data_IF_054719633268
#
_entry.id   IF_054719633268
#
_cell.length_a   1.000
_cell.length_b   1.000
_cell.length_c   1.000
_cell.angle_alpha   90.00
_cell.angle_beta   90.00
_cell.angle_gamma   90.00
#
_symmetry.space_group_name_H-M   'P 1'
#
loop_
_entity.id
_entity.type
_entity.pdbx_description
1 polymer ?
#
# COMPACT_ATOMS: atom_id res chain seq x y z
N UNK A 1 -22.23 -4.42 -7.06
CA UNK A 1 -20.71 -3.77 -7.40
C UNK A 1 -20.06 -4.12 -6.80
N UNK A 2 -18.81 -4.53 -7.44
CA UNK A 2 -17.41 -5.08 -7.40
C UNK A 2 -16.36 -4.67 -6.23
N UNK A 3 -16.79 -3.77 -6.17
CA UNK A 3 -16.27 -2.89 -4.70
C UNK A 3 -16.79 -3.99 -3.20
N UNK A 4 -16.21 -3.75 -2.57
CA UNK A 4 -16.33 -4.07 -1.02
C UNK A 4 -16.00 -5.44 -0.61
N UNK A 5 -15.51 -5.39 0.52
CA UNK A 5 -14.49 -6.10 1.06
C UNK A 5 -14.74 -6.70 2.56
N UNK A 6 -16.11 -7.36 2.43
CA UNK A 6 -15.97 -8.14 3.79
C UNK A 6 -15.80 -9.18 4.07
N UNK A 7 -16.09 -10.07 5.37
CA UNK A 7 -15.68 -11.64 5.66
C UNK A 7 -16.93 -12.58 5.11
N UNK A 8 -18.04 -11.74 4.74
CA UNK A 8 -19.34 -12.15 4.02
C UNK A 8 -19.16 -12.79 2.64
N UNK A 9 -18.46 -11.47 1.77
CA UNK A 9 -18.37 -11.70 0.65
C UNK A 9 -17.13 -12.76 0.44
N UNK A 10 -16.32 -13.21 1.17
CA UNK A 10 -15.01 -14.44 1.01
C UNK A 10 -16.35 -15.64 1.02
N UNK A 11 -16.75 -15.50 2.76
CA UNK A 11 -17.16 -16.74 3.03
C UNK A 11 -18.27 -17.42 1.56
N UNK A 12 -18.45 -16.50 1.00
CA UNK A 12 -19.60 -16.44 -0.60
C UNK A 12 -18.48 -16.79 -2.00
N UNK A 13 -17.19 -17.11 -1.48
CA UNK A 13 -16.50 -17.39 -2.82
C UNK A 13 -15.80 -16.15 -3.44
N UNK A 14 -16.79 -15.01 -3.02
CA UNK A 14 -16.31 -13.65 -3.82
C UNK A 14 -14.76 -13.14 -3.59
N UNK A 15 -13.88 -13.84 -3.32
CA UNK A 15 -12.53 -13.94 -3.43
C UNK A 15 -11.69 -12.81 -4.18
N UNK A 16 -12.17 -12.70 -5.65
CA UNK A 16 -11.61 -11.94 -6.75
C UNK A 16 -11.92 -10.24 -6.40
N UNK A 17 -12.88 -9.92 -5.24
CA UNK A 17 -12.84 -8.66 -4.57
C UNK A 17 -12.11 -8.14 -4.09
N UNK A 18 -11.05 -8.87 -3.43
CA UNK A 18 -9.89 -8.91 -2.80
C UNK A 18 -8.83 -7.58 -3.58
N UNK A 19 -8.73 -8.16 -4.88
CA UNK A 19 -8.20 -7.77 -6.14
C UNK A 19 -8.61 -6.32 -7.08
N UNK A 20 -9.76 -6.99 -7.59
CA UNK A 20 -10.70 -5.96 -7.97
C UNK A 20 -11.31 -4.48 -7.50
N UNK A 21 -11.48 -4.74 -5.78
CA UNK A 21 -11.88 -3.72 -5.19
C UNK A 21 -10.94 -2.63 -4.76
N UNK A 22 -9.45 -3.16 -5.04
CA UNK A 22 -8.07 -1.88 -4.70
C UNK A 22 -8.46 -1.09 -5.96
N UNK A 23 -8.99 -1.83 -7.12
CA UNK A 23 -9.67 -0.01 -8.36
C UNK A 23 -10.28 0.66 -8.80
N UNK A 24 -11.07 -0.05 -7.32
CA UNK A 24 -12.57 1.13 -6.96
C UNK A 24 -12.08 2.37 -6.62
N UNK A 25 -12.83 3.42 -6.54
CA UNK A 25 -12.45 4.71 -5.71
C UNK A 25 -13.53 5.19 -5.72
N UNK A 26 -13.78 5.96 -4.21
CA UNK A 26 -14.95 6.57 -3.86
C UNK A 26 -14.94 7.80 -4.46
N UNK A 27 -14.39 8.50 -5.15
CA UNK A 27 -14.32 9.75 -5.98
C UNK A 27 -13.03 9.97 -6.89
N UNK A 28 -12.96 11.10 -8.03
CA UNK A 28 -11.75 11.13 -8.75
C UNK A 28 -10.51 11.90 -7.26
N UNK A 29 -10.82 12.45 -7.02
CA UNK A 29 -10.07 12.93 -6.30
C UNK A 29 -8.63 11.57 -5.38
N UNK A 30 -9.41 10.98 -4.94
CA UNK A 30 -8.64 9.79 -4.38
C UNK A 30 -8.29 8.73 -5.01
N UNK A 31 -9.20 8.67 -6.72
CA UNK A 31 -8.21 8.11 -7.87
C UNK A 31 -6.80 8.75 -8.25
N UNK A 32 -6.84 10.05 -8.15
CA UNK A 32 -5.79 10.68 -8.39
C UNK A 32 -4.98 11.14 -7.42
N UNK A 33 -5.13 11.16 -6.02
CA UNK A 33 -4.09 11.09 -4.88
C UNK A 33 -3.43 9.48 -5.04
N UNK A 34 -4.54 8.46 -5.43
CA UNK A 34 -3.61 7.30 -5.34
C UNK A 34 -2.48 6.98 -6.39
N UNK A 35 -3.36 7.59 -7.08
CA UNK A 35 -2.27 7.27 -9.17
C UNK A 35 -1.38 8.22 -8.81
N UNK A 36 -1.13 9.18 -8.57
CA UNK A 36 -0.15 9.79 -8.15
C UNK A 36 0.93 9.63 -6.96
N UNK A 37 0.05 8.71 -5.94
CA UNK A 37 0.99 8.01 -4.78
C UNK A 37 2.11 6.84 -4.99
N UNK A 38 1.65 6.24 -6.37
CA UNK A 38 1.69 4.81 -6.50
C UNK A 38 2.73 5.31 -7.71
N UNK A 39 2.38 6.62 -8.49
CA UNK A 39 3.65 7.53 -9.36
C UNK A 39 4.81 7.31 -8.73
N UNK A 40 5.06 8.24 -7.83
CA UNK A 40 6.05 9.03 -6.98
C UNK A 40 6.89 7.60 -5.89
N UNK A 41 6.13 6.80 -5.77
CA UNK A 41 6.86 5.94 -4.99
C UNK A 41 7.45 4.90 -6.10
N UNK A 42 6.80 4.94 -6.94
CA UNK A 42 8.15 4.11 -8.44
C UNK A 42 9.08 4.78 -8.90
N UNK A 43 8.97 5.88 -8.87
CA UNK A 43 10.08 6.80 -9.14
C UNK A 43 11.12 6.75 -8.30
N UNK A 44 10.99 6.43 -6.75
CA UNK A 44 11.85 6.10 -6.02
C UNK A 44 12.27 4.55 -5.91
N UNK A 45 11.59 3.74 -5.46
CA UNK A 45 11.69 2.73 -5.61
C UNK A 45 12.24 1.42 -6.29
N UNK A 46 10.77 1.52 -7.87
CA UNK A 46 11.20 0.56 -8.94
C UNK A 46 12.55 0.31 -9.01
N UNK A 47 13.15 1.29 -9.71
CA UNK A 47 14.39 0.77 -10.12
C UNK A 47 15.54 -0.07 -8.71
N UNK A 48 15.62 0.14 -7.90
CA UNK A 48 16.06 -0.31 -6.89
C UNK A 48 15.77 -1.56 -6.36
N UNK A 49 14.27 -2.04 -6.55
CA UNK A 49 13.48 -3.57 -6.31
C UNK A 49 13.45 -4.40 -7.30
N UNK A 50 13.72 -3.65 -8.85
CA UNK A 50 12.44 -4.39 -9.89
C UNK A 50 11.35 -4.20 -9.84
N UNK A 51 10.78 -3.92 -10.97
CA UNK A 51 9.15 -3.58 -11.26
C UNK A 51 8.46 -5.06 -10.96
N UNK A 52 8.85 -5.88 -10.75
CA UNK A 52 8.31 -6.77 -10.40
C UNK A 52 8.29 -7.50 -9.01
N UNK A 53 9.21 -7.39 -8.09
CA UNK A 53 9.16 -7.38 -6.67
C UNK A 53 8.21 -6.08 -6.30
N UNK A 54 8.55 -4.69 -7.22
CA UNK A 54 6.89 -3.41 -6.91
C UNK A 54 6.04 -4.37 -7.04
N UNK A 55 5.65 -4.65 -8.24
CA UNK A 55 4.50 -5.04 -8.35
C UNK A 55 3.58 -6.48 -7.39
N UNK A 56 4.29 -7.01 -6.98
CA UNK A 56 4.40 -7.73 -5.85
C UNK A 56 4.09 -7.66 -4.47
N UNK A 57 4.62 -6.56 -3.81
CA UNK A 57 4.59 -5.72 -3.06
C UNK A 57 3.29 -5.47 -2.85
N UNK A 58 3.25 -4.04 -3.72
CA UNK A 58 2.03 -3.83 -4.41
C UNK A 58 0.86 -4.27 -4.10
N UNK A 59 0.85 -5.95 -5.03
CA UNK A 59 -0.79 -6.37 -5.18
C UNK A 59 -0.87 -7.60 -3.70
N UNK A 60 0.17 -7.63 -3.10
CA UNK A 60 -0.06 -8.76 -2.15
C UNK A 60 -0.37 -7.67 -0.85
N UNK A 61 0.11 -6.54 -0.51
CA UNK A 61 -0.52 -5.88 0.40
C UNK A 61 -1.53 -4.72 0.47
N UNK A 62 -2.34 -4.88 -0.52
CA UNK A 62 -3.30 -5.02 -0.66
C UNK A 62 -4.43 -6.21 -0.27
N UNK A 63 -3.94 -7.07 -0.87
CA UNK A 63 -4.74 -8.31 -0.19
C UNK A 63 -4.78 -8.50 0.90
N UNK A 64 -3.31 -8.41 1.36
CA UNK A 64 -3.35 -9.10 3.04
C UNK A 64 -4.04 -7.83 3.78
N UNK A 65 -3.43 -6.76 3.49
CA UNK A 65 -4.11 -5.58 4.42
C UNK A 65 -5.97 -6.15 4.05
N UNK A 66 -6.17 -6.25 3.56
CA UNK A 66 -7.97 -6.18 2.88
C UNK A 66 -8.38 -7.52 3.96
N UNK A 67 -8.01 -8.53 3.35
CA UNK A 67 -8.03 -10.41 4.01
C UNK A 67 -8.03 -9.73 5.88
N UNK A 68 -6.99 -9.39 5.73
CA UNK A 68 -6.82 -8.82 7.93
C UNK A 68 -7.82 -8.23 8.36
N UNK A 69 -8.31 -6.66 7.46
CA UNK A 69 -9.53 -6.12 8.01
C UNK A 69 -11.01 -6.84 7.84
N UNK A 70 -10.77 -7.70 6.80
CA UNK A 70 -12.32 -8.06 6.36
C UNK A 70 -12.63 -9.08 8.28
N UNK A 71 -12.11 -9.44 8.39
CA UNK A 71 -11.81 -10.16 9.79
C UNK A 71 -12.86 -9.69 10.77
N UNK A 72 -12.40 -8.38 10.92
CA UNK A 72 -13.05 -7.88 12.34
C UNK A 72 -14.07 -6.43 11.78
N UNK A 73 -14.36 -6.24 10.24
CA UNK A 73 -15.04 -5.55 10.39
C UNK A 73 -15.75 -6.06 8.85
N UNK A 74 -17.22 -5.04 8.76
CA UNK A 74 -18.02 -5.24 7.98
C UNK A 74 -18.09 -4.27 6.88
N UNK A 75 -16.81 -3.76 6.66
CA UNK A 75 -16.61 -2.60 5.44
C UNK A 75 -16.76 -3.27 4.28
N UNK A 76 -18.10 -2.99 3.80
CA UNK A 76 -18.61 -2.61 2.55
C UNK A 76 -18.23 -1.69 1.83
N UNK A 77 -17.22 -1.14 1.78
CA UNK A 77 -16.88 -0.06 1.18
C UNK A 77 -15.15 0.12 0.68
N UNK A 78 -14.67 -0.92 1.01
CA UNK A 78 -13.69 -1.33 1.04
C UNK A 78 -12.84 -0.93 -0.44
N UNK A 79 -12.19 0.35 -0.61
CA UNK A 79 -12.20 0.59 -2.01
C UNK A 79 -10.64 1.52 -1.81
N UNK A 80 -9.78 1.31 -2.77
CA UNK A 80 -8.92 2.17 -2.70
C UNK A 80 -7.65 1.12 -2.87
N UNK A 81 -6.63 1.81 -3.94
CA UNK A 81 -5.22 0.83 -3.94
C UNK A 81 -4.02 1.21 -2.27
N UNK A 82 -5.09 2.05 -1.89
CA UNK A 82 -3.43 2.68 -0.67
C UNK A 82 -3.13 1.62 0.06
N UNK A 83 -3.26 0.51 0.62
CA UNK A 83 -3.06 -0.14 1.67
C UNK A 83 -1.23 -1.08 0.80
N UNK A 84 -1.42 -1.30 -0.42
CA UNK A 84 0.13 -1.78 -1.38
C UNK A 84 0.83 -0.56 -1.22
N UNK A 85 0.18 0.82 -1.24
CA UNK A 85 1.42 1.68 -1.64
C UNK A 85 1.72 2.25 0.04
N UNK A 86 1.24 1.90 1.03
CA UNK A 86 1.98 1.91 2.25
C UNK A 86 2.64 1.02 2.71
N UNK A 87 2.33 -0.45 2.08
CA UNK A 87 3.40 -1.69 1.85
C UNK A 87 5.27 -1.04 1.27
N UNK A 88 4.65 -0.48 -0.22
CA UNK A 88 5.62 0.34 -0.56
C UNK A 88 6.52 1.46 -0.26
N UNK A 89 6.02 2.19 0.60
CA UNK A 89 6.70 3.37 1.18
C UNK A 89 7.26 2.75 2.27
N UNK A 90 6.66 1.62 3.65
CA UNK A 90 7.38 0.79 4.24
C UNK A 90 9.06 -0.04 3.76
N UNK A 91 8.74 -0.51 2.72
CA UNK A 91 9.98 -0.80 1.89
C UNK A 91 11.13 0.54 1.69
N UNK A 92 10.46 1.66 1.11
CA UNK A 92 10.88 2.62 1.22
C UNK A 92 11.67 3.52 2.34
N UNK A 93 11.35 2.96 3.35
CA UNK A 93 11.90 3.79 4.73
C UNK A 93 12.71 2.56 5.27
N UNK A 94 12.42 1.68 5.43
CA UNK A 94 13.34 0.35 5.65
C UNK A 94 14.70 -0.08 4.80
N UNK A 95 14.20 0.04 3.41
CA UNK A 95 15.77 0.44 2.94
C UNK A 95 16.24 1.70 2.93
N UNK A 96 16.15 2.88 3.12
CA UNK A 96 16.75 4.04 3.22
C UNK A 96 17.62 4.03 4.92
N UNK A 97 16.97 2.98 5.81
CA UNK A 97 17.24 3.12 7.37
C UNK A 97 18.59 1.97 7.65
N UNK A 98 18.37 0.92 6.69
CA UNK A 98 19.53 0.26 6.06
C UNK A 98 20.11 0.75 5.51
N UNK A 99 20.15 1.08 4.44
CA UNK A 99 21.35 2.22 3.73
C UNK A 99 20.93 3.24 3.30
N UNK A 100 21.45 4.12 3.34
CA UNK A 100 20.90 5.77 3.53
C UNK A 100 21.82 5.65 1.92
N UNK A 101 23.01 5.24 1.78
CA UNK A 101 23.26 5.06 0.18
C UNK A 101 22.69 4.57 -0.85
N UNK A 102 21.95 3.57 -0.31
CA UNK A 102 21.01 2.91 -1.64
C UNK A 102 19.97 3.57 -1.58
N UNK A 103 19.13 4.32 -1.20
CA UNK A 103 18.20 4.98 -0.90
C UNK A 103 18.23 6.18 -0.62
N UNK A 104 18.79 7.09 -1.27
CA UNK A 104 18.42 8.83 -0.85
C UNK A 104 17.54 9.59 -0.80
N UNK A 105 16.58 9.84 0.75
CA UNK A 105 15.37 10.36 0.36
C UNK A 105 15.62 12.05 0.75
N UNK A 106 15.69 12.84 0.28
CA UNK A 106 16.07 14.22 -0.24
C UNK A 106 14.78 15.28 0.16
N UNK A 107 14.21 15.44 1.26
CA UNK A 107 13.46 16.61 1.27
C UNK A 107 13.13 17.71 0.29
N UNK A 108 12.41 18.39 -0.65
CA UNK A 108 13.01 19.07 -1.23
C UNK A 108 12.32 18.85 -2.99
N UNK A 109 12.85 17.15 -2.88
CA UNK A 109 12.49 16.49 -4.18
C UNK A 109 10.85 16.58 -3.98
N UNK A 110 10.30 16.30 -5.45
CA UNK A 110 8.72 16.30 -4.99
C UNK A 110 7.95 14.68 -4.90
N UNK A 111 8.50 13.98 -6.10
CA UNK A 111 8.35 12.41 -5.05
C UNK A 111 8.36 11.85 -3.89
N UNK A 112 10.01 12.54 -3.18
CA UNK A 112 10.03 12.49 -1.55
C UNK A 112 8.67 13.02 -1.25
N UNK A 113 8.41 14.46 -1.48
CA UNK A 113 7.68 15.19 -0.53
C UNK A 113 6.38 14.65 -0.76
N UNK A 114 5.68 14.14 -1.91
CA UNK A 114 4.62 13.69 -2.13
C UNK A 114 3.97 12.60 -1.34
N UNK A 115 4.77 11.80 -1.32
CA UNK A 115 5.22 10.36 -0.54
C UNK A 115 4.83 10.56 1.03
N UNK A 116 5.53 11.12 1.70
CA UNK A 116 5.31 11.69 2.85
C UNK A 116 4.19 12.73 3.16
N UNK A 117 4.21 13.88 2.22
CA UNK A 117 2.44 13.81 2.71
C UNK A 117 1.57 12.88 2.40
N UNK A 118 1.75 11.95 1.31
CA UNK A 118 0.56 10.76 1.33
C UNK A 118 0.28 10.17 2.23
N UNK A 119 1.49 9.40 3.11
CA UNK A 119 1.55 9.34 3.82
C UNK A 119 1.39 9.70 5.27
N UNK A 120 1.41 10.71 5.38
CA UNK A 120 0.50 11.48 6.46
C UNK A 120 -1.15 11.77 6.55
N UNK A 121 -1.18 12.85 5.41
CA UNK A 121 -2.52 13.32 4.95
C UNK A 121 -3.88 11.68 4.41
N UNK A 122 -2.58 10.51 3.99
CA UNK A 122 -4.03 9.30 3.84
C UNK A 122 -4.86 8.55 4.65
N UNK A 123 -3.91 9.25 6.29
CA UNK A 123 -4.21 8.48 7.23
C UNK A 123 -5.93 9.29 8.09
N UNK A 124 -5.73 10.94 7.23
CA UNK A 124 -7.28 11.53 7.69
C UNK A 124 -8.41 11.15 6.65
N UNK A 125 -7.90 10.26 6.07
CA UNK A 125 -9.51 9.99 5.42
C UNK A 125 -10.80 9.35 5.79
N UNK A 126 -9.97 8.19 7.38
CA UNK A 126 -11.01 7.84 8.28
C UNK A 126 -10.71 6.68 9.04
N UNK A 127 -10.86 6.57 10.16
CA UNK A 127 -11.06 5.14 10.85
C UNK A 127 -10.30 3.66 9.91
N UNK A 128 -10.77 3.43 9.19
CA UNK A 128 -10.96 2.22 8.50
C UNK A 128 -10.23 2.38 7.40
N UNK A 129 -9.60 3.44 6.68
CA UNK A 129 -8.35 3.92 6.06
C UNK A 129 -7.51 3.82 6.76
N UNK A 130 -7.05 4.37 8.02
CA UNK A 130 -5.98 4.50 8.81
C UNK A 130 -5.64 3.01 9.10
N UNK A 131 -7.00 2.14 9.61
CA UNK A 131 -6.21 0.89 9.95
C UNK A 131 -5.86 -0.04 8.55
N UNK A 132 -6.57 -0.30 7.69
CA UNK A 132 -6.00 -0.81 6.48
C UNK A 132 -4.19 -0.09 6.18
N UNK A 133 -4.13 0.67 6.35
CA UNK A 133 -2.82 1.76 5.98
C UNK A 133 -1.81 1.06 6.88
N UNK A 134 -2.08 1.14 8.18
CA UNK A 134 -1.07 0.57 8.91
C UNK A 134 -1.18 -1.03 9.02
N UNK A 135 -2.29 -1.87 8.61
CA UNK A 135 -1.65 -3.35 7.54
C UNK A 135 -0.84 -3.74 6.83
N UNK A 136 -0.97 -2.70 5.66
CA UNK A 136 -0.55 -2.38 4.44
C UNK A 136 1.21 -1.94 4.81
N UNK A 137 1.61 -1.33 6.20
CA UNK A 137 3.03 -1.15 6.33
C UNK A 137 3.43 -1.52 7.01
N UNK A 138 2.92 -2.60 8.00
CA UNK A 138 3.18 -3.74 8.60
C UNK A 138 3.56 -4.62 7.18
N UNK A 139 2.86 -5.25 6.30
CA UNK A 139 3.20 -6.01 5.53
C UNK A 139 4.69 -5.69 4.55
N UNK A 140 4.55 -4.70 4.55
CA UNK A 140 5.76 -3.99 3.61
C UNK A 140 7.04 -3.72 4.83
N UNK A 141 6.83 -3.29 5.74
CA UNK A 141 8.23 -3.41 7.10
C UNK A 141 8.36 -5.50 6.66
N UNK A 142 7.36 -5.77 6.96
CA UNK A 142 7.89 -7.72 7.14
C UNK A 142 8.68 -8.32 6.45
N UNK A 143 8.09 -7.74 5.06
CA UNK A 143 8.74 -8.16 3.73
C UNK A 143 9.86 -8.00 3.90
N UNK A 144 9.99 -6.35 4.14
CA UNK A 144 11.36 -5.62 3.31
C UNK A 144 12.25 -6.22 4.43
N UNK A 145 12.24 -6.15 5.84
CA UNK A 145 13.34 -7.27 6.46
C UNK A 145 13.39 -8.62 5.59
N UNK A 146 12.77 -9.75 5.93
CA UNK A 146 12.49 -10.86 5.18
C UNK A 146 13.42 -11.05 4.04
N UNK A 147 13.14 -10.10 3.17
CA UNK A 147 14.33 -9.93 2.15
C UNK A 147 15.51 -9.29 2.26
N UNK A 148 15.68 -8.17 2.77
CA UNK A 148 17.01 -8.38 3.35
C UNK A 148 17.75 -9.31 3.64
N UNK A 149 17.02 -9.90 4.85
CA UNK A 149 17.51 -10.96 5.51
C UNK A 149 18.25 -12.01 4.70
N UNK A 150 16.90 -12.73 3.61
CA UNK A 150 17.61 -13.48 2.34
C UNK A 150 18.67 -13.10 1.54
N UNK A 151 18.74 -12.07 1.49
CA UNK A 151 20.07 -11.87 0.63
C UNK A 151 21.42 -11.47 1.19
N UNK A 152 21.18 -11.70 2.48
CA UNK A 152 22.67 -11.98 3.20
C UNK A 152 22.68 -13.34 4.36
#
# INVERSE_FOLDING_TARGET
MAGGKSFNNMQGKEWYRLLTGSFFHQNILHLLGNAYAIYFVGVILEDKIGSWSFLAIYLIGNIVAYTIYAIFSDYTKGTGASPGTYALIACIIILHLYDKTFLNLQFGNWPVNYTFVYLILGNFYGIGAFIVHILGFSFGTIITLILLFLKY
#
